data_IF_178173485851
#
_entry.id   IF_178173485851
#
_cell.length_a   1.000
_cell.length_b   1.000
_cell.length_c   1.000
_cell.angle_alpha   90.00
_cell.angle_beta   90.00
_cell.angle_gamma   90.00
#
_symmetry.space_group_name_H-M   'P 1'
#
loop_
_entity.id
_entity.type
_entity.pdbx_description
1 polymer ?
#
# COMPACT_ATOMS: atom_id res chain seq x y z
N UNK A 1 18.55 -17.07 36.15
CA UNK A 1 17.25 -16.75 35.68
C UNK A 1 16.53 -15.24 35.16
N UNK A 2 17.91 -14.44 34.49
CA UNK A 2 17.49 -13.05 33.74
C UNK A 2 17.77 -13.12 32.27
N UNK A 3 17.75 -14.24 31.40
CA UNK A 3 18.41 -14.03 30.09
C UNK A 3 17.20 -14.14 29.44
N UNK A 4 15.53 -14.37 29.82
CA UNK A 4 14.49 -14.90 28.76
C UNK A 4 13.94 -13.57 28.66
N UNK A 5 13.72 -12.42 29.61
CA UNK A 5 13.23 -11.14 29.91
C UNK A 5 13.20 -10.19 28.46
N UNK A 6 14.56 -10.11 27.71
CA UNK A 6 14.30 -9.27 26.25
C UNK A 6 13.89 -10.10 25.22
N UNK A 7 13.45 -11.27 25.03
CA UNK A 7 13.21 -12.33 23.83
C UNK A 7 11.52 -11.78 24.43
N UNK A 8 10.93 -12.09 25.58
CA UNK A 8 9.29 -11.22 25.86
C UNK A 8 9.28 -10.05 25.88
N UNK A 9 10.13 -9.15 26.07
CA UNK A 9 9.75 -8.04 26.00
C UNK A 9 9.72 -7.20 24.23
N UNK A 10 10.15 -7.99 23.37
CA UNK A 10 10.14 -8.00 21.86
C UNK A 10 9.09 -8.85 21.48
N UNK A 11 8.74 -9.81 21.98
CA UNK A 11 7.74 -10.57 21.48
C UNK A 11 6.78 -9.58 21.84
N UNK A 12 6.48 -8.85 23.42
CA UNK A 12 5.00 -7.71 23.24
C UNK A 12 5.23 -6.66 22.46
N UNK A 13 6.32 -5.78 22.37
CA UNK A 13 6.71 -5.31 21.00
C UNK A 13 5.35 -5.57 20.18
N UNK A 14 6.28 -6.81 19.41
CA UNK A 14 5.50 -7.04 18.01
C UNK A 14 3.80 -7.37 18.02
N UNK A 15 3.59 -8.40 19.13
CA UNK A 15 2.08 -8.18 19.14
C UNK A 15 1.55 -6.81 19.26
N UNK A 16 2.00 -6.00 20.30
CA UNK A 16 1.65 -4.45 19.78
C UNK A 16 1.76 -4.16 18.91
N UNK A 17 2.34 -4.25 17.61
CA UNK A 17 2.82 -3.37 16.35
C UNK A 17 1.49 -4.12 15.59
N UNK A 18 1.83 -5.73 15.79
CA UNK A 18 0.81 -6.41 14.82
C UNK A 18 -1.01 -5.72 15.36
N UNK A 19 -1.10 -5.89 16.38
CA UNK A 19 -2.27 -5.24 16.82
C UNK A 19 -3.01 -3.99 16.56
N UNK A 20 -1.86 -2.68 16.56
CA UNK A 20 -2.11 -1.66 16.31
C UNK A 20 -1.87 -1.66 14.93
N UNK A 21 -1.23 -2.04 14.06
CA UNK A 21 -1.73 -2.58 12.18
C UNK A 21 -3.09 -3.25 11.86
N UNK A 22 -3.50 -4.36 12.45
CA UNK A 22 -4.84 -4.35 12.31
C UNK A 22 -6.14 -3.84 13.13
N UNK A 23 -5.69 -2.39 13.71
CA UNK A 23 -7.01 -1.87 14.62
C UNK A 23 -6.85 -0.19 14.44
N UNK A 24 -5.95 -0.23 13.44
CA UNK A 24 -5.35 1.38 13.47
C UNK A 24 -6.97 2.11 12.47
N UNK A 25 -7.60 1.51 12.04
CA UNK A 25 -8.96 2.35 11.54
C UNK A 25 -9.78 2.45 12.70
N UNK A 26 -9.86 1.60 13.53
CA UNK A 26 -11.39 1.50 14.59
C UNK A 26 -10.30 2.35 15.93
N UNK A 27 -9.01 2.20 15.84
CA UNK A 27 -8.34 3.23 16.95
C UNK A 27 -8.47 4.51 16.90
N UNK A 28 -8.35 5.00 14.97
CA UNK A 28 -8.53 6.11 14.79
C UNK A 28 -9.61 6.64 15.02
N UNK A 29 -11.05 5.94 14.55
CA UNK A 29 -12.19 6.76 15.13
C UNK A 29 -12.58 6.44 16.25
N UNK A 30 -11.95 5.61 17.13
CA UNK A 30 -12.35 5.86 18.68
C UNK A 30 -11.67 6.80 19.29
N UNK A 31 -10.92 7.57 18.82
CA UNK A 31 -9.36 8.37 19.47
C UNK A 31 -9.26 9.68 18.87
N UNK A 32 -10.82 10.60 18.14
CA UNK A 32 -11.04 11.35 17.21
C UNK A 32 -9.94 12.71 17.58
N UNK A 33 -9.63 12.94 18.94
CA UNK A 33 -8.75 14.01 19.49
C UNK A 33 -7.55 13.33 19.70
N UNK A 34 -6.89 12.54 18.92
CA UNK A 34 -5.50 12.03 19.22
C UNK A 34 -4.35 13.33 18.75
N UNK A 35 -4.93 13.92 17.38
CA UNK A 35 -4.27 14.83 16.72
C UNK A 35 -5.23 15.73 16.34
N UNK A 36 -4.80 17.32 16.31
CA UNK A 36 -5.96 18.40 15.50
C UNK A 36 -6.01 17.61 13.69
N UNK A 37 -5.43 16.89 13.28
CA UNK A 37 -5.58 16.45 11.83
C UNK A 37 -5.06 14.93 11.79
N UNK A 38 -5.23 14.06 11.34
CA UNK A 38 -5.10 12.84 11.01
C UNK A 38 -4.89 12.67 9.24
N UNK A 39 -3.92 12.33 8.96
CA UNK A 39 -3.54 12.17 7.67
C UNK A 39 -4.01 10.31 7.07
N UNK A 40 -4.47 9.79 6.54
CA UNK A 40 -5.07 8.66 6.53
C UNK A 40 -4.78 8.13 5.12
N UNK A 41 -4.28 7.16 4.93
CA UNK A 41 -3.85 7.23 3.23
C UNK A 41 -3.99 5.53 3.22
N UNK A 42 -4.86 4.82 4.20
CA UNK A 42 -5.96 3.54 3.41
C UNK A 42 -7.15 3.99 2.28
N UNK A 43 -7.47 2.96 2.52
CA UNK A 43 -8.63 2.58 1.37
C UNK A 43 -10.29 3.37 2.03
N UNK A 44 -10.68 4.75 0.91
CA UNK A 44 -11.67 5.66 1.71
C UNK A 44 -12.95 4.57 2.05
N UNK A 45 -13.29 3.76 1.17
CA UNK A 45 -14.30 3.19 1.62
C UNK A 45 -14.20 2.10 2.60
N UNK A 46 -13.29 1.49 3.03
CA UNK A 46 -12.71 0.55 4.39
C UNK A 46 -13.00 1.69 5.24
N UNK A 47 -12.67 2.65 5.46
CA UNK A 47 -12.32 3.85 6.68
C UNK A 47 -13.83 4.04 7.22
N UNK A 48 -15.10 4.05 5.89
CA UNK A 48 -16.46 4.46 6.10
C UNK A 48 -16.94 2.93 6.47
N UNK A 49 -16.43 1.97 6.49
CA UNK A 49 -16.89 0.20 6.74
C UNK A 49 -17.84 -0.03 5.61
N UNK A 50 -17.28 0.10 3.98
CA UNK A 50 -18.22 0.17 2.97
C UNK A 50 -19.73 0.87 2.62
N UNK A 51 -20.12 1.78 3.63
CA UNK A 51 -21.10 2.01 3.62
C UNK A 51 -21.85 2.58 2.11
N UNK A 52 -21.39 3.23 1.57
CA UNK A 52 -21.88 3.75 0.09
C UNK A 52 -21.74 2.38 -1.10
N UNK A 53 -20.71 1.02 -0.66
CA UNK A 53 -20.45 0.09 -1.60
C UNK A 53 -19.09 0.33 -1.68
N UNK A 54 -18.50 -0.70 -2.48
CA UNK A 54 -17.17 -1.13 -2.27
C UNK A 54 -16.32 -0.48 -3.40
N UNK A 55 -15.40 0.48 -3.61
CA UNK A 55 -14.09 0.54 -4.75
C UNK A 55 -13.54 -0.75 -5.38
N UNK A 56 -13.73 -0.54 -6.65
CA UNK A 56 -12.27 -1.43 -7.22
C UNK A 56 -11.03 -0.82 -7.31
N UNK A 57 -10.32 -1.93 -7.29
CA UNK A 57 -8.82 -1.62 -7.21
C UNK A 57 -8.24 -3.05 -8.15
N UNK A 58 -6.83 -2.33 -8.46
CA UNK A 58 -6.24 -3.57 -9.12
C UNK A 58 -5.10 -3.69 -7.84
N UNK A 59 -4.84 -5.45 -7.92
CA UNK A 59 -4.06 -5.92 -7.33
C UNK A 59 -2.73 -6.50 -8.05
N UNK A 60 -1.22 -6.69 -7.99
CA UNK A 60 -0.76 -7.62 -8.44
C UNK A 60 0.01 -8.60 -7.32
N UNK A 61 0.75 -9.63 -7.48
CA UNK A 61 0.95 -10.53 -6.63
C UNK A 61 2.67 -11.08 -7.28
N UNK A 62 3.36 -11.63 -6.55
CA UNK A 62 4.65 -12.04 -6.48
C UNK A 62 5.21 -13.15 -6.34
N UNK A 63 5.75 -13.63 -7.50
CA UNK A 63 6.67 -14.99 -7.54
C UNK A 63 8.04 -15.02 -7.19
N UNK A 64 8.27 -15.23 -6.08
CA UNK A 64 10.08 -15.11 -6.38
C UNK A 64 10.74 -16.62 -6.07
N UNK A 65 11.81 -16.74 -6.67
CA UNK A 65 12.75 -17.24 -7.03
C UNK A 65 13.75 -17.39 -7.55
N UNK A 66 15.14 -17.93 -6.41
CA UNK A 66 16.71 -18.17 -6.42
C UNK A 66 17.36 -18.70 -7.67
N UNK A 67 17.92 -18.05 -8.15
CA UNK A 67 18.91 -18.24 -9.18
C UNK A 67 20.50 -18.30 -8.84
N UNK A 68 21.05 -19.71 -9.18
CA UNK A 68 22.30 -19.93 -8.83
C UNK A 68 23.04 -19.18 -9.90
N UNK A 69 22.57 -17.80 -10.35
CA UNK A 69 23.69 -16.96 -11.16
C UNK A 69 23.89 -15.79 -10.55
N UNK A 70 24.85 -14.79 -10.88
CA UNK A 70 25.27 -13.59 -10.53
C UNK A 70 24.88 -12.69 -11.54
N UNK A 71 23.71 -12.75 -12.54
CA UNK A 71 23.49 -11.78 -13.43
C UNK A 71 22.31 -12.66 -14.15
N UNK A 72 21.51 -12.26 -13.85
CA UNK A 72 19.79 -13.24 -14.71
C UNK A 72 19.43 -12.05 -16.10
N UNK A 73 19.47 -10.62 -15.91
CA UNK A 73 18.48 -10.51 -16.61
C UNK A 73 19.63 -8.42 -17.37
N UNK A 74 20.55 -8.60 -16.66
CA UNK A 74 21.57 -7.63 -16.72
C UNK A 74 20.49 -6.09 -15.87
N UNK A 75 20.10 -5.79 -15.45
CA UNK A 75 19.41 -4.64 -15.29
C UNK A 75 18.32 -5.32 -13.89
N UNK A 76 17.90 -3.97 -13.08
CA UNK A 76 17.18 -4.51 -11.82
C UNK A 76 15.75 -4.75 -12.03
N UNK A 77 15.17 -4.40 -13.66
CA UNK A 77 13.37 -4.38 -13.28
C UNK A 77 13.37 -4.22 -15.44
N UNK A 78 12.80 -5.53 -16.08
CA UNK A 78 12.46 -5.82 -17.13
C UNK A 78 10.94 -5.69 -17.26
N UNK A 79 10.46 -5.19 -17.88
CA UNK A 79 8.59 -5.34 -18.41
C UNK A 79 8.93 -5.65 -19.78
N UNK A 80 7.94 -6.95 -19.41
CA UNK A 80 7.24 -7.81 -20.45
C UNK A 80 5.80 -7.51 -21.29
N UNK A 81 5.74 -7.47 -22.55
CA UNK A 81 4.82 -7.17 -23.60
C UNK A 81 3.92 -8.09 -24.17
N UNK A 82 5.02 -8.94 -24.13
CA UNK A 82 4.13 -10.19 -25.53
C UNK A 82 3.00 -10.38 -24.28
N UNK A 83 2.17 -11.37 -25.26
CA UNK A 83 0.98 -11.52 -24.65
C UNK A 83 1.27 -12.97 -24.25
N UNK A 84 1.94 -14.23 -24.68
CA UNK A 84 1.99 -15.30 -24.11
C UNK A 84 2.60 -15.62 -22.96
N UNK A 85 3.19 -13.84 -22.46
CA UNK A 85 3.83 -13.73 -21.25
C UNK A 85 2.36 -13.28 -19.95
N UNK A 86 2.61 -14.30 -19.14
CA UNK A 86 1.40 -13.59 -17.83
C UNK A 86 1.96 -13.15 -16.79
N UNK A 87 3.21 -12.63 -16.73
CA UNK A 87 3.85 -11.57 -15.60
C UNK A 87 3.88 -10.88 -15.79
N UNK A 88 3.67 -9.77 -15.59
CA UNK A 88 4.17 -7.91 -16.39
C UNK A 88 5.26 -7.77 -16.22
N UNK A 89 6.33 -8.01 -15.56
CA UNK A 89 7.61 -7.50 -15.44
C UNK A 89 8.28 -8.69 -14.48
N UNK A 90 9.84 -8.62 -14.49
CA UNK A 90 10.56 -9.21 -13.54
C UNK A 90 11.63 -8.34 -12.88
N UNK A 91 11.24 -8.77 -11.79
CA UNK A 91 12.55 -7.69 -10.74
C UNK A 91 13.67 -8.50 -10.31
N UNK A 92 14.72 -8.25 -10.49
CA UNK A 92 16.64 -8.83 -10.06
C UNK A 92 16.59 -8.04 -9.38
N UNK A 93 16.46 -8.31 -7.85
CA UNK A 93 16.59 -7.68 -6.92
C UNK A 93 18.60 -7.22 -6.25
N UNK A 94 19.19 -8.21 -6.89
CA UNK A 94 20.92 -7.83 -6.28
C UNK A 94 20.69 -6.73 -7.17
N UNK A 95 20.45 -6.41 -8.06
CA UNK A 95 21.17 -5.18 -9.05
C UNK A 95 20.54 -3.64 -8.17
N UNK A 96 19.30 -3.74 -7.34
CA UNK A 96 19.15 -2.50 -6.19
C UNK A 96 20.51 -2.37 -5.14
N UNK A 97 21.16 -3.88 -5.43
CA UNK A 97 21.97 -3.52 -3.59
C UNK A 97 23.08 -3.72 -4.25
N UNK A 98 23.43 -3.84 -5.52
CA UNK A 98 24.77 -4.12 -6.28
C UNK A 98 25.69 -5.02 -5.10
N UNK A 99 25.12 -6.53 -4.78
CA UNK A 99 25.75 -7.52 -4.20
C UNK A 99 26.55 -8.25 -5.09
N UNK A 100 27.19 -9.00 -4.25
CA UNK A 100 28.71 -9.74 -4.98
C UNK A 100 28.38 -11.14 -4.37
N UNK A 101 27.17 -11.54 -3.82
CA UNK A 101 27.06 -13.11 -4.51
C UNK A 101 27.08 -13.40 -5.53
N UNK A 102 27.43 -15.08 -5.53
CA UNK A 102 26.83 -15.72 -7.07
C UNK A 102 25.47 -16.22 -7.37
N UNK A 103 24.50 -15.74 -6.59
CA UNK A 103 23.47 -15.66 -6.57
C UNK A 103 22.26 -14.62 -6.20
N UNK A 104 21.02 -14.85 -7.58
CA UNK A 104 20.17 -13.96 -6.86
C UNK A 104 18.92 -14.04 -7.07
N UNK A 105 17.80 -13.45 -6.33
CA UNK A 105 16.58 -13.57 -6.28
C UNK A 105 16.10 -12.40 -7.00
N UNK A 106 14.89 -13.03 -8.01
CA UNK A 106 13.87 -12.60 -8.63
C UNK A 106 12.59 -12.61 -8.39
N UNK A 107 11.71 -11.19 -8.56
CA UNK A 107 10.50 -11.45 -8.41
C UNK A 107 9.68 -11.50 -9.69
N UNK A 108 8.60 -12.28 -10.03
CA UNK A 108 7.96 -12.34 -11.23
C UNK A 108 6.25 -11.87 -11.10
N UNK A 109 6.08 -10.35 -11.35
CA UNK A 109 4.87 -9.77 -11.04
C UNK A 109 3.64 -10.03 -11.57
N UNK A 110 2.48 -10.28 -11.34
CA UNK A 110 1.11 -10.58 -11.77
C UNK A 110 0.01 -9.98 -11.82
N UNK A 111 -0.64 -9.61 -12.69
CA UNK A 111 -1.91 -8.74 -12.42
C UNK A 111 -2.49 -9.53 -11.66
N UNK A 112 -3.23 -8.93 -11.06
CA UNK A 112 -4.64 -9.88 -10.88
C UNK A 112 -5.59 -9.09 -10.38
N UNK A 113 -7.09 -9.41 -9.81
CA UNK A 113 -8.33 -8.83 -9.70
C UNK A 113 -8.17 -8.61 -8.30
N UNK A 114 -8.35 -7.65 -7.58
CA UNK A 114 -8.26 -6.95 -5.97
C UNK A 114 -10.22 -8.10 -5.48
N UNK A 115 -10.18 -8.37 -4.62
CA UNK A 115 -11.29 -8.94 -3.63
C UNK A 115 -10.88 -8.21 -2.14
N UNK A 116 -11.86 -8.06 -1.57
CA UNK A 116 -12.11 -7.56 -0.41
C UNK A 116 -11.37 -8.29 0.91
N UNK A 117 -10.67 -7.57 1.29
CA UNK A 117 -9.50 -8.44 2.33
C UNK A 117 -8.34 -8.56 1.66
N UNK A 118 -7.97 -8.40 0.37
CA UNK A 118 -6.71 -8.80 0.07
C UNK A 118 -6.27 -6.85 -0.29
N UNK A 119 -4.85 -7.23 -0.61
CA UNK A 119 -3.78 -5.63 -0.36
C UNK A 119 -4.45 -4.83 -1.61
N UNK A 120 -4.86 -3.77 -1.75
CA UNK A 120 -4.72 -2.89 -2.67
C UNK A 120 -4.01 -2.43 -3.21
N UNK A 121 -3.02 -2.60 -4.88
CA UNK A 121 -2.21 -1.08 -5.45
C UNK A 121 -2.46 -0.20 -5.71
N UNK A 122 -3.40 0.09 -6.51
CA UNK A 122 -4.34 0.99 -7.38
C UNK A 122 -5.43 0.96 -7.76
N UNK A 123 -6.50 2.46 -7.70
CA UNK A 123 -7.35 2.19 -8.17
C UNK A 123 -7.96 2.22 -9.66
N UNK A 124 -9.42 1.52 -9.73
CA UNK A 124 -9.67 1.63 -11.05
C UNK A 124 -10.39 2.90 -11.10
N UNK A 125 -9.78 3.53 -12.23
CA UNK A 125 -10.55 5.24 -12.31
C UNK A 125 -11.48 4.79 -13.18
N UNK A 126 -12.65 4.49 -13.38
CA UNK A 126 -13.96 4.39 -14.16
C UNK A 126 -14.87 5.55 -13.68
N UNK A 127 -15.71 5.54 -14.64
CA UNK A 127 -16.88 6.59 -14.35
C UNK A 127 -18.43 6.00 -12.95
N UNK A 128 -18.51 4.65 -12.84
CA UNK A 128 -18.62 4.83 -11.87
C UNK A 128 -17.83 4.43 -10.53
N UNK A 129 -16.69 3.87 -10.24
CA UNK A 129 -16.07 3.86 -9.34
C UNK A 129 -15.52 5.84 -9.16
N UNK A 130 -15.79 6.65 -9.76
CA UNK A 130 -15.15 7.93 -9.72
C UNK A 130 -16.43 9.09 -8.80
N UNK A 131 -17.57 7.94 -9.33
CA UNK A 131 -18.90 8.55 -8.81
C UNK A 131 -19.40 8.31 -7.05
N UNK A 132 -19.14 7.07 -7.25
CA UNK A 132 -19.38 6.18 -5.72
C UNK A 132 -17.63 7.06 -4.63
N UNK A 133 -16.48 7.42 -5.59
CA UNK A 133 -15.46 7.85 -4.78
C UNK A 133 -15.94 8.96 -4.16
N UNK A 134 -16.73 9.99 -5.19
CA UNK A 134 -17.24 11.34 -5.06
C UNK A 134 -18.29 11.25 -3.80
N UNK A 135 -19.20 9.96 -3.53
CA UNK A 135 -19.61 10.17 -2.47
C UNK A 135 -19.28 10.00 -1.16
N UNK A 136 -18.51 9.33 -0.76
CA UNK A 136 -17.39 8.81 0.33
C UNK A 136 -16.85 10.22 0.15
N UNK A 137 -16.45 10.95 -0.61
CA UNK A 137 -15.40 12.11 -0.62
C UNK A 137 -16.69 13.40 0.35
N UNK A 138 -18.20 13.48 0.23
CA UNK A 138 -18.68 13.67 0.31
C UNK A 138 -19.01 13.65 1.89
N UNK A 139 -19.35 12.53 2.42
CA UNK A 139 -19.08 12.03 3.59
C UNK A 139 -18.15 11.99 4.95
N UNK A 140 -17.12 12.10 4.05
CA UNK A 140 -15.74 12.45 4.63
C UNK A 140 -15.79 14.09 5.36
N UNK A 141 -16.54 15.08 4.20
CA UNK A 141 -16.59 16.49 5.27
C UNK A 141 -17.55 16.73 6.64
N UNK A 142 -17.93 15.32 7.09
CA UNK A 142 -18.38 15.01 8.65
C UNK A 142 -17.15 14.73 9.26
N UNK A 143 -16.15 14.16 9.35
CA UNK A 143 -14.79 13.94 9.62
C UNK A 143 -13.18 15.37 9.03
N UNK A 144 -13.96 16.46 9.62
CA UNK A 144 -13.16 17.23 8.92
C UNK A 144 -11.58 17.62 9.58
N UNK A 145 -11.16 16.40 11.06
CA UNK A 145 -10.25 16.08 11.59
C UNK A 145 -9.53 15.03 10.67
N UNK A 146 -10.14 14.13 9.60
CA UNK A 146 -9.09 13.25 8.74
C UNK A 146 -9.05 14.10 7.29
N UNK A 147 -7.74 13.70 7.27
CA UNK A 147 -7.30 13.90 5.70
C UNK A 147 -7.07 12.54 4.99
N UNK A 148 -8.15 12.58 3.74
CA UNK A 148 -7.85 11.65 2.95
C UNK A 148 -6.45 12.12 2.03
N UNK A 149 -5.39 11.16 2.03
CA UNK A 149 -4.19 11.30 1.03
C UNK A 149 -4.04 9.94 0.65
N UNK A 150 -2.72 9.83 -0.28
CA UNK A 150 -2.12 8.62 -0.62
C UNK A 150 -3.00 8.46 -1.79
N UNK A 151 -2.73 7.57 -2.82
CA UNK A 151 -3.39 6.65 -3.65
C UNK A 151 -4.72 6.34 -3.47
N UNK A 152 -4.61 5.25 -2.38
CA UNK A 152 -6.14 5.11 -1.99
C UNK A 152 -6.87 5.77 -1.23
N UNK A 153 -6.27 6.44 -0.15
CA UNK A 153 -6.98 7.66 0.48
C UNK A 153 -7.82 8.71 -0.76
N UNK A 154 -7.09 9.32 -1.72
CA UNK A 154 -7.39 9.98 -2.85
C UNK A 154 -7.80 9.36 -3.58
N UNK A 155 -8.24 8.32 -3.88
CA UNK A 155 -8.63 6.58 -4.95
C UNK A 155 -7.72 7.85 -6.35
N UNK A 156 -6.99 7.99 -6.47
CA UNK A 156 -6.05 8.60 -7.42
C UNK A 156 -5.06 7.44 -7.54
N UNK A 157 -4.71 7.53 -9.00
CA UNK A 157 -3.38 7.31 -9.04
C UNK A 157 -2.28 8.09 -9.64
N UNK A 158 -1.17 8.25 -9.11
CA UNK A 158 -0.10 8.70 -8.45
C UNK A 158 1.48 7.71 -9.11
N UNK A 159 2.13 8.68 -9.91
CA UNK A 159 3.43 8.13 -10.03
C UNK A 159 4.31 8.68 -8.61
N UNK A 160 5.28 8.10 -8.13
CA UNK A 160 6.20 8.66 -6.79
C UNK A 160 6.33 10.28 -6.64
N UNK A 161 6.91 10.74 -7.91
CA UNK A 161 6.88 12.56 -7.69
C UNK A 161 5.58 12.81 -7.98
N UNK A 162 4.68 11.94 -7.93
CA UNK A 162 3.22 13.63 -8.01
C UNK A 162 2.49 12.83 -7.07
N UNK A 163 2.83 11.75 -5.62
CA UNK A 163 2.48 11.57 -4.59
C UNK A 163 3.60 12.32 -3.35
N UNK A 164 4.61 12.45 -3.93
CA UNK A 164 5.53 13.67 -3.36
C UNK A 164 4.92 14.91 -3.18
N UNK A 165 4.46 15.23 -4.40
CA UNK A 165 3.99 16.85 -4.68
C UNK A 165 2.86 16.68 -4.53
N UNK A 166 1.71 16.04 -4.25
CA UNK A 166 0.50 15.88 -3.24
C UNK A 166 0.26 15.74 -1.56
N UNK A 167 1.57 15.22 -1.21
CA UNK A 167 1.95 15.21 -0.20
C UNK A 167 2.41 16.14 0.70
N UNK A 168 3.33 17.37 -0.31
CA UNK A 168 3.46 18.72 0.19
C UNK A 168 2.53 20.13 -0.40
N UNK A 169 1.41 19.24 -0.70
CA UNK A 169 0.57 20.30 -1.17
C UNK A 169 -0.69 20.55 -0.22
N UNK A 170 -0.58 18.82 0.53
CA UNK A 170 -1.52 18.59 1.54
C UNK A 170 -1.06 19.59 2.71
N UNK A 171 0.10 19.41 3.31
CA UNK A 171 0.99 20.10 3.95
C UNK A 171 0.62 21.61 4.19
N UNK A 172 1.07 22.01 2.93
CA UNK A 172 0.22 23.68 2.35
C UNK A 172 -0.51 24.01 3.31
N UNK A 173 -1.83 23.29 2.80
CA UNK A 173 -3.36 23.64 2.89
C UNK A 173 -3.66 23.12 4.33
N UNK A 174 -2.76 22.64 4.95
CA UNK A 174 -3.99 21.72 6.31
C UNK A 174 -2.81 22.27 7.81
N UNK A 175 -1.51 22.67 7.77
CA UNK A 175 -0.78 22.72 8.54
C UNK A 175 -0.20 24.63 7.76
#
# INVERSE_FOLDING_TARGET
MKKFQPVLDIFYIILIYAWLCFNIIDFIKENPDIADKTVYTGMIDEFFDYKLGVLEYRRVYFEDERLDTDNYQGNAVVNYTERDVKFTRIIDHKHFEYGNQNFTIISKEYPSEWQKGEEPYYPINNEKNNALYESYVKLSKKRPEIIFGGRLGAYKYYDMDKVVEAALECVEKNL
#
